data_IF_342987528179
#
_entry.id   IF_342987528179
#
_cell.length_a   1.000
_cell.length_b   1.000
_cell.length_c   1.000
_cell.angle_alpha   90.00
_cell.angle_beta   90.00
_cell.angle_gamma   90.00
#
_symmetry.space_group_name_H-M   'P 1'
#
loop_
_entity.id
_entity.type
_entity.pdbx_description
1 polymer ?
#
# COMPACT_ATOMS: atom_id res chain seq x y z
N UNK A 1 -17.16 -2.56 -7.77
CA UNK A 1 -17.39 -3.76 -7.36
C UNK A 1 -18.30 -3.78 -5.98
N UNK A 2 -19.63 -4.67 -5.80
CA UNK A 2 -20.33 -3.87 -4.64
C UNK A 2 -20.49 -5.65 -3.75
N UNK A 3 -20.51 -5.52 -2.67
CA UNK A 3 -20.97 -6.82 -2.07
C UNK A 3 -21.96 -6.74 -0.72
N UNK A 4 -22.63 -7.53 -0.35
CA UNK A 4 -23.45 -7.12 1.20
C UNK A 4 -22.04 -8.48 1.74
N UNK A 5 -22.31 -7.23 3.48
CA UNK A 5 -21.04 -8.09 4.17
C UNK A 5 -21.45 -8.21 5.12
N UNK A 6 -22.88 -8.42 5.76
CA UNK A 6 -23.17 -8.20 6.44
C UNK A 6 -23.81 -10.23 6.81
N UNK A 7 -24.51 -10.47 8.21
CA UNK A 7 -24.98 -11.65 8.14
C UNK A 7 -26.51 -11.44 8.25
N UNK A 8 -27.25 -11.28 7.36
CA UNK A 8 -28.56 -10.54 6.84
C UNK A 8 -29.91 -11.65 7.23
N UNK A 9 -29.33 -12.95 6.87
CA UNK A 9 -30.24 -14.36 6.79
C UNK A 9 -29.70 -15.77 7.39
N UNK A 10 -30.39 -16.36 8.33
CA UNK A 10 -29.35 -17.63 9.17
C UNK A 10 -30.89 -18.30 8.79
N UNK A 11 -30.54 -19.58 8.42
CA UNK A 11 -31.89 -20.62 8.58
C UNK A 11 -33.10 -20.28 7.56
N UNK A 12 -32.80 -19.54 6.77
CA UNK A 12 -34.07 -18.74 6.68
C UNK A 12 -34.52 -17.45 7.08
N UNK A 13 -34.42 -17.34 8.60
CA UNK A 13 -34.95 -16.01 9.65
C UNK A 13 -34.02 -14.67 8.84
N UNK A 14 -34.40 -13.75 8.69
CA UNK A 14 -34.24 -12.48 8.75
C UNK A 14 -33.45 -12.07 9.72
N UNK A 15 -32.18 -11.86 10.23
CA UNK A 15 -31.80 -10.89 11.48
C UNK A 15 -31.98 -10.01 11.06
N UNK A 16 -30.87 -9.31 10.36
CA UNK A 16 -31.16 -7.69 10.10
C UNK A 16 -31.27 -7.01 8.42
N UNK A 17 -30.94 -5.92 8.30
CA UNK A 17 -31.20 -5.46 6.93
C UNK A 17 -29.67 -5.37 6.39
N UNK A 18 -29.81 -5.75 5.20
CA UNK A 18 -28.93 -6.14 4.51
C UNK A 18 -27.87 -4.68 4.62
N UNK A 19 -26.30 -4.85 4.28
CA UNK A 19 -25.25 -3.70 4.70
C UNK A 19 -24.22 -3.93 3.60
N UNK A 20 -24.61 -3.07 2.51
CA UNK A 20 -23.17 -3.18 1.71
C UNK A 20 -22.01 -2.54 1.65
N UNK A 21 -20.86 -3.19 0.93
CA UNK A 21 -19.61 -2.46 0.50
C UNK A 21 -19.30 -1.87 -0.71
N UNK A 22 -18.99 -0.84 -1.15
CA UNK A 22 -19.06 -0.23 -2.73
C UNK A 22 -17.42 -0.11 -2.80
N UNK A 23 -16.51 -0.76 -3.97
CA UNK A 23 -15.31 -0.39 -4.38
C UNK A 23 -15.49 0.06 -5.64
N UNK A 24 -14.85 1.29 -5.77
CA UNK A 24 -14.40 2.26 -7.44
C UNK A 24 -12.65 2.24 -7.66
N UNK A 25 -11.85 1.30 -8.46
CA UNK A 25 -10.89 1.58 -8.66
C UNK A 25 -10.20 1.68 -9.76
N UNK A 26 -9.11 2.59 -9.85
CA UNK A 26 -8.55 2.51 -11.21
C UNK A 26 -6.95 2.35 -11.29
N UNK A 27 -6.63 1.64 -12.02
CA UNK A 27 -5.81 1.37 -12.72
C UNK A 27 -4.89 1.88 -13.66
N UNK A 28 -3.34 2.32 -13.25
CA UNK A 28 -2.53 2.38 -14.34
C UNK A 28 -1.31 1.93 -14.32
N UNK A 29 -0.55 1.80 -15.60
CA UNK A 29 0.35 1.44 -16.02
C UNK A 29 0.80 2.06 -17.20
N UNK A 30 2.15 2.74 -17.22
CA UNK A 30 2.75 2.94 -18.10
C UNK A 30 4.66 2.58 -18.46
N UNK A 31 5.02 2.66 -19.28
CA UNK A 31 6.43 2.76 -19.68
C UNK A 31 6.89 4.03 -20.81
N UNK A 32 7.71 4.55 -20.59
CA UNK A 32 9.19 5.57 -20.89
C UNK A 32 10.08 5.52 -21.46
N UNK A 33 10.86 5.96 -22.21
CA UNK A 33 12.06 5.93 -22.66
C UNK A 33 12.82 4.32 -22.67
N UNK A 34 11.57 4.12 -24.30
CA UNK A 34 11.97 2.87 -24.12
C UNK A 34 12.02 1.14 -22.94
N UNK A 35 11.01 1.43 -22.21
CA UNK A 35 10.97 0.63 -21.34
C UNK A 35 12.26 1.13 -19.80
N UNK A 36 13.22 2.07 -20.30
CA UNK A 36 13.81 2.01 -19.13
C UNK A 36 13.28 2.79 -17.76
N UNK A 37 11.89 3.44 -17.96
CA UNK A 37 11.11 3.53 -16.50
C UNK A 37 10.15 3.16 -16.94
N UNK A 38 8.96 2.75 -15.70
CA UNK A 38 7.77 2.08 -15.46
C UNK A 38 7.29 3.02 -14.18
N UNK A 39 5.91 2.73 -14.53
CA UNK A 39 5.11 3.85 -13.49
C UNK A 39 4.07 3.06 -13.51
N UNK A 40 3.79 2.47 -12.28
CA UNK A 40 2.63 1.57 -11.81
C UNK A 40 1.74 3.02 -10.63
N UNK A 41 0.64 2.13 -10.61
CA UNK A 41 -0.47 2.92 -9.54
C UNK A 41 -1.82 2.80 -9.28
N UNK A 42 -2.24 2.48 -8.72
CA UNK A 42 -3.89 2.27 -8.11
C UNK A 42 -4.64 3.41 -7.38
N UNK A 43 -5.83 3.57 -7.88
CA UNK A 43 -6.70 4.59 -6.60
C UNK A 43 -7.86 3.66 -6.37
N UNK A 44 -8.12 3.33 -5.12
CA UNK A 44 -9.10 2.98 -4.63
C UNK A 44 -10.14 3.98 -3.86
N UNK A 45 -11.53 3.81 -3.93
CA UNK A 45 -12.69 4.76 -3.08
C UNK A 45 -13.34 3.50 -2.30
N UNK A 46 -13.70 3.51 -1.09
CA UNK A 46 -14.42 2.27 -0.78
C UNK A 46 -15.68 3.25 0.01
N UNK A 47 -17.02 3.04 -0.10
CA UNK A 47 -18.26 3.38 0.42
C UNK A 47 -18.67 1.98 1.53
N UNK A 48 -18.57 2.10 2.36
CA UNK A 48 -19.06 1.12 3.83
C UNK A 48 -20.18 2.04 4.36
N UNK A 49 -22.23 1.29 3.91
CA UNK A 49 -22.99 1.23 4.84
C UNK A 49 -22.46 1.05 6.93
N UNK A 50 -22.52 1.52 7.66
CA UNK A 50 -22.82 1.20 8.93
C UNK A 50 -23.78 1.00 9.48
N UNK A 51 -24.02 -0.06 10.36
CA UNK A 51 -25.08 0.26 11.33
C UNK A 51 -25.44 1.59 12.05
N UNK A 52 -26.63 2.01 11.96
CA UNK A 52 -26.67 3.14 13.02
C UNK A 52 -26.20 3.43 14.40
N UNK A 53 -25.99 2.25 15.20
CA UNK A 53 -25.31 2.68 16.23
C UNK A 53 -24.15 1.86 16.19
N UNK A 54 -23.37 2.29 15.54
CA UNK A 54 -21.94 2.28 15.04
C UNK A 54 -21.01 3.14 16.00
N UNK A 55 -19.93 2.66 16.17
CA UNK A 55 -19.07 3.73 16.97
C UNK A 55 -18.12 4.79 15.65
N UNK A 56 -18.44 5.94 16.15
CA UNK A 56 -17.94 7.05 15.04
C UNK A 56 -16.22 7.16 14.87
N UNK A 57 -15.09 5.97 15.38
CA UNK A 57 -14.14 6.09 14.56
C UNK A 57 -14.46 4.88 13.28
N UNK A 58 -15.38 4.45 12.66
CA UNK A 58 -14.91 3.50 11.91
C UNK A 58 -15.98 4.61 10.68
N UNK A 59 -14.89 4.69 9.43
CA UNK A 59 -15.39 5.37 7.87
C UNK A 59 -16.22 4.60 7.16
N UNK A 60 -17.25 5.45 6.85
CA UNK A 60 -18.05 5.16 5.91
C UNK A 60 -17.66 5.44 4.27
N UNK A 61 -16.58 6.12 4.27
CA UNK A 61 -16.07 6.23 3.48
C UNK A 61 -14.25 6.26 3.40
N UNK A 62 -13.74 5.92 2.59
CA UNK A 62 -12.14 5.62 2.47
C UNK A 62 -11.85 5.91 1.22
N UNK A 63 -10.82 6.08 1.88
CA UNK A 63 -9.49 6.32 0.24
C UNK A 63 -8.60 6.17 0.16
N UNK A 64 -7.92 5.12 -0.65
CA UNK A 64 -6.16 5.10 -0.79
C UNK A 64 -5.64 4.39 -2.37
N UNK A 65 -4.65 4.50 -2.19
CA UNK A 65 -4.04 4.51 -3.44
C UNK A 65 -2.37 4.06 -3.50
N UNK A 66 -1.52 3.79 -4.58
CA UNK A 66 -0.19 3.87 -4.97
C UNK A 66 0.03 4.61 -5.40
N UNK A 67 1.55 4.82 -6.15
CA UNK A 67 2.49 5.45 -7.12
C UNK A 67 3.80 4.37 -6.96
N UNK A 68 4.19 3.83 -8.37
CA UNK A 68 5.69 3.24 -7.89
C UNK A 68 5.87 3.41 -9.23
N UNK A 69 6.99 3.60 -8.89
CA UNK A 69 8.27 4.57 -10.39
C UNK A 69 9.23 3.69 -10.36
N UNK A 70 9.86 2.94 -11.34
CA UNK A 70 11.31 1.88 -11.77
C UNK A 70 11.62 2.50 -12.46
N UNK A 71 12.77 3.11 -12.41
CA UNK A 71 14.20 3.15 -13.37
C UNK A 71 15.39 2.47 -13.69
N UNK A 72 15.15 1.80 -14.66
CA UNK A 72 16.54 0.96 -14.86
C UNK A 72 17.32 2.00 -15.53
N UNK A 73 18.82 1.74 -14.19
CA UNK A 73 19.69 3.14 -14.53
C UNK A 73 21.24 2.67 -15.38
N UNK A 74 21.19 1.25 -14.91
CA UNK A 74 21.73 0.64 -15.88
C UNK A 74 22.02 -0.91 -16.20
N UNK A 75 22.16 -1.41 -17.64
CA UNK A 75 22.26 -2.55 -18.33
C UNK A 75 23.64 -2.81 -18.92
N UNK A 76 24.22 -3.74 -18.55
CA UNK A 76 25.49 -4.29 -19.00
C UNK A 76 25.56 -5.55 -18.37
N UNK A 77 26.84 -6.13 -19.06
CA UNK A 77 27.43 -7.52 -17.97
C UNK A 77 28.04 -7.05 -16.72
N UNK A 78 27.46 -7.68 -15.58
CA UNK A 78 28.10 -7.39 -14.60
C UNK A 78 27.95 -8.67 -13.93
N UNK A 79 29.41 -9.14 -13.05
CA UNK A 79 29.49 -9.93 -12.05
C UNK A 79 29.31 -11.47 -13.42
N UNK A 80 29.53 -11.62 -14.57
CA UNK A 80 29.90 -12.64 -15.44
C UNK A 80 28.13 -12.92 -15.96
N UNK A 81 27.23 -11.86 -15.63
CA UNK A 81 25.87 -12.21 -15.94
C UNK A 81 25.73 -10.82 -17.19
N UNK A 82 25.42 -11.75 -18.29
CA UNK A 82 24.81 -10.40 -19.57
C UNK A 82 23.40 -10.27 -19.24
N UNK A 83 23.56 -8.93 -19.41
CA UNK A 83 22.43 -7.76 -19.49
C UNK A 83 21.41 -7.82 -18.32
N UNK A 84 22.38 -7.76 -17.21
CA UNK A 84 22.02 -7.62 -16.14
C UNK A 84 21.69 -6.24 -15.77
N UNK A 85 20.91 -6.18 -14.46
CA UNK A 85 20.43 -4.75 -14.84
C UNK A 85 20.17 -3.68 -12.98
N UNK A 86 20.49 -3.42 -13.09
CA UNK A 86 20.44 -1.94 -12.29
C UNK A 86 19.02 -1.15 -11.85
N UNK A 87 18.75 -1.61 -10.86
CA UNK A 87 17.16 -0.61 -11.14
C UNK A 87 17.09 0.54 -9.80
N UNK A 88 17.04 1.66 -9.60
CA UNK A 88 16.18 2.71 -8.76
C UNK A 88 14.85 2.53 -9.00
N UNK A 89 13.83 2.80 -7.92
CA UNK A 89 12.73 3.18 -7.88
C UNK A 89 11.98 3.73 -6.55
N UNK A 90 11.03 4.38 -6.56
CA UNK A 90 10.49 4.83 -5.32
C UNK A 90 8.81 4.72 -5.16
N UNK A 91 8.37 4.29 -4.40
CA UNK A 91 6.74 3.77 -4.03
C UNK A 91 6.65 4.83 -3.17
N UNK A 92 5.05 5.59 -3.31
CA UNK A 92 4.14 6.38 -2.85
C UNK A 92 3.26 5.56 -2.64
N UNK A 93 2.48 5.71 -0.99
CA UNK A 93 1.27 5.38 -0.97
C UNK A 93 0.55 6.19 0.00
N UNK A 94 -0.65 5.78 0.09
CA UNK A 94 -1.54 6.94 0.56
C UNK A 94 -3.23 5.68 1.11
N UNK A 95 -3.24 5.84 2.36
CA UNK A 95 -4.49 5.32 2.97
C UNK A 95 -4.98 6.72 3.60
N UNK A 96 -6.87 6.51 3.40
CA UNK A 96 -7.16 7.47 4.41
C UNK A 96 -8.88 6.61 4.76
N UNK A 97 -8.75 5.86 6.34
CA UNK A 97 -9.72 5.02 6.27
C UNK A 97 -10.67 5.68 6.66
N UNK A 98 -10.79 7.02 6.82
CA UNK A 98 -12.08 7.60 7.28
C UNK A 98 -12.29 9.34 6.78
N UNK A 99 -13.25 9.15 5.66
CA UNK A 99 -13.02 10.44 5.32
C UNK A 99 -14.58 11.39 6.20
N UNK A 100 -15.28 10.50 7.30
CA UNK A 100 -16.26 11.35 8.15
C UNK A 100 -15.93 12.29 8.69
N UNK A 101 -16.94 13.08 9.34
CA UNK A 101 -16.87 14.03 10.60
C UNK A 101 -17.49 13.44 11.87
N UNK A 102 -17.23 14.35 12.82
CA UNK A 102 -17.44 13.83 14.31
C UNK A 102 -19.04 14.20 14.18
N UNK A 103 -19.53 13.53 14.71
CA UNK A 103 -21.13 14.22 14.60
C UNK A 103 -21.41 15.40 15.92
N UNK A 104 -21.02 15.54 16.89
CA UNK A 104 -20.88 16.58 17.66
C UNK A 104 -20.72 17.96 17.11
N UNK A 105 -18.90 17.82 16.73
CA UNK A 105 -18.31 18.95 16.71
C UNK A 105 -18.00 19.15 15.25
N UNK A 106 -18.26 18.21 14.16
CA UNK A 106 -18.24 18.51 12.86
C UNK A 106 -16.64 18.44 12.47
N UNK A 107 -15.99 18.06 13.17
CA UNK A 107 -14.38 18.01 12.89
C UNK A 107 -14.07 17.00 11.85
N UNK A 108 -13.12 16.78 11.00
CA UNK A 108 -12.42 15.96 10.73
C UNK A 108 -12.09 14.65 11.75
N UNK A 109 -12.82 13.57 10.88
CA UNK A 109 -12.02 11.90 11.90
C UNK A 109 -10.99 12.37 10.86
N UNK A 110 -9.44 12.34 11.23
CA UNK A 110 -8.75 11.88 10.61
C UNK A 110 -8.44 10.12 10.97
N UNK A 111 -7.61 9.08 10.04
CA UNK A 111 -6.96 8.14 10.38
C UNK A 111 -6.30 8.00 8.62
N UNK A 112 -5.39 8.28 8.79
CA UNK A 112 -4.72 8.25 7.28
C UNK A 112 -3.13 7.93 7.95
N UNK A 113 -2.80 7.36 6.50
CA UNK A 113 -1.19 6.91 6.62
C UNK A 113 -0.97 7.15 5.14
N UNK A 114 0.54 7.67 5.34
CA UNK A 114 1.57 8.08 4.19
C UNK A 114 2.69 7.26 4.14
N UNK A 115 3.00 6.75 2.89
CA UNK A 115 4.55 6.11 2.95
C UNK A 115 5.16 6.45 1.94
N UNK A 116 6.41 6.71 1.89
CA UNK A 116 7.20 6.10 1.12
C UNK A 116 8.69 5.55 0.97
N UNK A 117 8.48 5.03 0.02
CA UNK A 117 9.48 3.78 0.10
C UNK A 117 10.28 3.55 -1.36
N UNK A 118 11.73 4.31 -0.96
CA UNK A 118 12.80 4.39 -2.03
C UNK A 118 13.39 2.88 -2.19
N UNK A 119 13.98 2.62 -3.55
CA UNK A 119 14.18 1.21 -3.46
C UNK A 119 15.58 1.27 -4.49
N UNK A 120 16.57 0.31 -4.09
CA UNK A 120 17.37 -0.45 -5.43
C UNK A 120 17.46 -1.96 -5.21
N UNK A 121 17.41 -2.40 -6.67
CA UNK A 121 17.34 -3.41 -7.31
C UNK A 121 18.18 -4.00 -8.08
N UNK A 122 18.87 -5.18 -7.48
CA UNK A 122 19.99 -5.92 -8.77
C UNK A 122 19.09 -6.83 -9.20
N UNK A 123 19.11 -7.15 -10.87
CA UNK A 123 18.39 -8.43 -11.43
C UNK A 123 19.65 -8.65 -12.32
N UNK A 124 20.15 -9.76 -11.95
CA UNK A 124 21.19 -10.87 -12.60
C UNK A 124 20.81 -10.99 -13.85
N UNK A 125 19.48 -12.09 -13.78
CA UNK A 125 19.42 -12.31 -14.52
C UNK A 125 17.57 -12.61 -14.84
N UNK A 126 16.91 -12.66 -15.96
CA UNK A 126 15.79 -11.87 -16.33
C UNK A 126 14.49 -12.26 -15.08
N UNK A 127 14.67 -13.66 -14.21
CA UNK A 127 13.79 -13.54 -13.20
C UNK A 127 14.35 -13.53 -11.36
N UNK A 128 15.64 -13.41 -11.46
CA UNK A 128 16.14 -13.38 -10.13
C UNK A 128 16.14 -11.82 -9.92
N UNK A 129 15.33 -10.95 -8.52
CA UNK A 129 15.55 -9.57 -8.24
C UNK A 129 16.00 -10.15 -6.89
N UNK A 130 17.18 -8.85 -6.42
CA UNK A 130 17.91 -8.94 -5.04
C UNK A 130 17.26 -7.57 -5.19
N UNK A 131 16.26 -6.90 -3.65
CA UNK A 131 16.24 -5.58 -3.83
C UNK A 131 16.28 -4.95 -2.51
N UNK A 132 16.83 -3.86 -1.78
CA UNK A 132 17.18 -2.97 -0.63
C UNK A 132 15.90 -1.78 -0.42
N UNK A 133 14.98 -2.13 0.04
CA UNK A 133 13.98 -0.63 0.39
C UNK A 133 14.48 -0.38 1.61
N UNK A 134 13.96 1.12 1.72
CA UNK A 134 13.90 1.81 3.15
C UNK A 134 12.17 2.47 3.40
N UNK A 135 11.76 1.99 4.36
CA UNK A 135 10.06 1.96 4.19
C UNK A 135 9.95 2.97 5.48
N UNK A 136 9.50 4.64 4.70
CA UNK A 136 8.92 5.58 5.86
C UNK A 136 8.02 6.01 5.98
N UNK A 137 7.25 5.82 7.06
CA UNK A 137 5.29 5.77 7.07
C UNK A 137 5.15 7.01 8.51
N UNK A 138 3.81 7.61 7.42
CA UNK A 138 3.77 8.61 8.51
C UNK A 138 2.13 8.26 8.96
N UNK A 139 2.10 8.13 10.27
CA UNK A 139 0.30 7.36 10.77
C UNK A 139 -0.44 8.71 11.64
N UNK A 140 -1.18 9.20 11.20
CA UNK A 140 -2.30 10.41 12.11
C UNK A 140 -3.44 9.53 12.73
N UNK A 141 -3.55 9.63 14.30
CA UNK A 141 -4.67 8.84 14.76
C UNK A 141 -5.87 9.70 14.01
N UNK A 142 -7.34 9.33 14.80
CA UNK A 142 -8.64 9.55 14.75
C UNK A 142 -9.24 11.06 15.45
N UNK A 143 -7.97 11.64 15.93
CA UNK A 143 -7.89 12.63 16.52
C UNK A 143 -7.21 14.00 15.76
N UNK A 144 -6.28 13.22 14.71
CA UNK A 144 -5.47 14.45 13.81
C UNK A 144 -4.16 14.73 14.72
N UNK A 145 -3.47 14.10 15.95
CA UNK A 145 -2.24 14.03 16.63
C UNK A 145 -1.16 14.16 15.79
N UNK A 146 -0.30 14.59 15.63
CA UNK A 146 1.45 14.83 15.24
C UNK A 146 1.25 13.53 14.79
N UNK A 147 1.80 12.75 13.25
CA UNK A 147 1.58 11.49 12.84
C UNK A 147 2.91 11.09 13.68
N UNK A 148 2.70 9.40 14.08
CA UNK A 148 3.62 8.86 14.75
C UNK A 148 4.69 8.26 13.64
N UNK A 149 5.46 8.10 13.35
CA UNK A 149 6.59 7.82 12.22
C UNK A 149 7.28 6.46 12.43
N UNK A 150 7.32 5.92 11.33
CA UNK A 150 8.30 4.75 11.40
C UNK A 150 8.90 4.27 10.28
N UNK A 151 10.31 4.21 10.20
CA UNK A 151 11.24 3.58 9.58
C UNK A 151 11.06 2.08 9.25
N UNK A 152 11.52 1.40 8.40
CA UNK A 152 11.83 0.14 8.33
C UNK A 152 12.96 -0.20 7.19
N UNK A 153 13.64 -1.35 7.47
CA UNK A 153 14.66 -1.82 6.26
C UNK A 153 14.02 -2.86 5.89
N UNK A 154 14.04 -3.04 4.20
CA UNK A 154 13.43 -4.45 3.49
C UNK A 154 14.24 -4.67 2.64
N UNK A 155 14.95 -6.13 2.92
CA UNK A 155 15.55 -7.15 2.10
C UNK A 155 15.01 -8.31 1.55
N UNK A 156 15.07 -8.16 0.11
CA UNK A 156 13.90 -9.05 -0.75
C UNK A 156 14.93 -9.81 -1.57
N UNK A 157 15.08 -10.98 -1.80
CA UNK A 157 15.16 -12.14 -2.86
C UNK A 157 14.55 -12.48 -3.17
N UNK A 158 14.17 -12.63 -4.58
CA UNK A 158 12.91 -13.35 -5.02
C UNK A 158 13.74 -14.12 -6.65
N UNK A 159 13.58 -15.22 -6.96
CA UNK A 159 14.06 -15.93 -8.06
C UNK A 159 13.11 -17.07 -8.47
N UNK A 160 13.40 -17.28 -9.40
CA UNK A 160 11.81 -18.45 -10.61
C UNK A 160 12.99 -19.50 -10.80
N UNK A 161 12.95 -20.41 -11.13
CA UNK A 161 13.14 -22.28 -11.31
C UNK A 161 12.46 -22.70 -11.68
N UNK A 162 12.29 -23.03 -13.38
CA UNK A 162 11.38 -24.24 -13.46
C UNK A 162 10.04 -24.28 -13.16
N UNK A 163 9.06 -23.06 -13.14
CA UNK A 163 7.77 -22.64 -12.73
C UNK A 163 7.72 -22.89 -11.38
N UNK A 164 8.75 -22.88 -9.72
CA UNK A 164 9.02 -22.80 -8.59
C UNK A 164 9.58 -21.10 -8.22
N UNK A 165 8.87 -19.96 -7.53
CA UNK A 165 8.79 -19.37 -6.99
C UNK A 165 9.46 -19.43 -5.81
N UNK A 166 10.64 -18.45 -5.25
CA UNK A 166 11.20 -19.00 -4.05
C UNK A 166 11.17 -17.29 -3.77
N UNK A 167 10.52 -16.81 -2.48
CA UNK A 167 10.61 -15.38 -2.63
C UNK A 167 11.07 -15.47 -0.82
N UNK A 168 11.66 -14.70 -0.41
CA UNK A 168 12.20 -14.36 0.96
C UNK A 168 12.57 -12.96 1.12
N UNK A 169 11.75 -12.40 2.22
CA UNK A 169 11.76 -10.74 2.85
C UNK A 169 11.77 -10.92 3.84
N UNK A 170 13.18 -9.96 4.52
CA UNK A 170 13.21 -9.97 6.05
C UNK A 170 13.20 -8.21 6.34
N UNK A 171 12.22 -7.95 7.12
CA UNK A 171 11.51 -6.80 7.82
C UNK A 171 12.59 -6.58 8.90
N UNK A 172 13.12 -5.48 8.82
CA UNK A 172 13.76 -5.03 10.24
C UNK A 172 13.73 -3.75 10.55
N UNK A 173 12.40 -3.26 11.49
CA UNK A 173 11.86 -2.35 12.08
C UNK A 173 12.91 -1.84 13.03
N UNK A 174 13.26 -0.34 12.66
CA UNK A 174 14.37 0.42 13.94
C UNK A 174 12.79 1.24 14.45
N UNK A 175 12.51 0.96 15.57
CA UNK A 175 11.43 1.53 16.11
C UNK A 175 12.18 2.84 16.90
N UNK A 176 11.48 3.91 15.86
CA UNK A 176 11.92 5.49 15.76
C UNK A 176 10.69 6.11 16.79
N UNK A 177 10.64 5.80 17.88
CA UNK A 177 9.67 6.93 19.06
C UNK A 177 10.79 8.02 18.91
N UNK A 178 10.61 9.07 17.81
CA UNK A 178 11.41 10.58 17.80
C UNK A 178 10.09 11.14 18.35
N UNK A 179 10.25 11.27 19.74
CA UNK A 179 9.91 12.78 20.56
C UNK A 179 11.23 13.82 20.06
N UNK A 180 9.98 14.48 19.87
CA UNK A 180 10.69 16.13 19.09
C UNK A 180 10.60 16.63 20.45
N UNK A 181 11.58 17.30 20.72
CA UNK A 181 11.95 17.76 21.79
C UNK A 181 11.56 19.35 20.60
#
# INVERSE_FOLDING_TARGET
MTGVYNTWKKDGLILENKRSASLFAVDFNTSVFNNKISINGEVVKAFVELPENYVQTYGSRQLGGYCDIIATVLQRKILGWNNAKLNIGIRFDYADFNQNKFKLSNEKIFDDTWVFTPSIAFRPYGTTVIRLNYKYQLTRDIVGNEPSKLGAIQFGLSTYFNKIQISFSILAHKLGLVHNL
#
